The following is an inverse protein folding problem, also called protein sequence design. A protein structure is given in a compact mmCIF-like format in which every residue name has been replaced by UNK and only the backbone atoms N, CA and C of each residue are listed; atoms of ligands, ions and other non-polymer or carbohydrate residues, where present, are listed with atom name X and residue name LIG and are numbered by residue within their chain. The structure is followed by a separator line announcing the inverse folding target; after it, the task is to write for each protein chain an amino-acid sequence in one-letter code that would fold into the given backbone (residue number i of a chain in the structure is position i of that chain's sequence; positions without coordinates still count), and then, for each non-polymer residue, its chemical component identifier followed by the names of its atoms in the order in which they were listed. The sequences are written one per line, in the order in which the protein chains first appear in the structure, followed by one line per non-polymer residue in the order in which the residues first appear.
data_IF_220216735010
#
_entry.id   IF_220216735010
#
_cell.length_a   1.000
_cell.length_b   1.000
_cell.length_c   1.000
_cell.angle_alpha   90.00
_cell.angle_beta   90.00
_cell.angle_gamma   90.00
#
_symmetry.space_group_name_H-M   'P 1'
#
loop_
_entity.id
_entity.type
_entity.pdbx_description
1 polymer ?
#
# COMPACT_ATOMS: atom_id res chain seq x y z
N UNK A 1 0.43 1.20 25.76
CA UNK A 1 1.43 -0.25 24.93
C UNK A 1 1.69 0.90 23.39
N UNK A 2 2.63 0.64 23.25
CA UNK A 2 3.59 1.63 22.26
C UNK A 2 2.82 1.90 21.59
N UNK A 3 2.36 3.40 21.62
CA UNK A 3 2.22 4.44 20.33
C UNK A 3 2.93 5.08 20.24
N UNK A 4 3.85 4.05 18.98
CA UNK A 4 5.23 4.83 18.42
C UNK A 4 4.43 5.57 17.32
N UNK A 5 4.89 6.80 17.39
CA UNK A 5 3.84 7.56 16.46
C UNK A 5 4.50 7.38 14.84
N UNK A 6 4.15 6.11 14.35
CA UNK A 6 4.97 5.33 13.34
C UNK A 6 4.54 6.97 12.00
N UNK A 7 5.60 7.59 11.68
CA UNK A 7 5.59 8.56 10.80
C UNK A 7 5.63 7.69 9.27
N UNK A 8 3.77 7.47 9.10
CA UNK A 8 3.95 7.29 7.42
C UNK A 8 4.22 7.79 6.46
N UNK A 9 3.86 9.44 6.44
CA UNK A 9 4.67 10.62 5.58
C UNK A 9 5.94 10.38 5.24
N UNK A 10 6.73 10.24 5.93
CA UNK A 10 8.21 10.39 6.03
C UNK A 10 8.29 8.59 5.70
N UNK A 11 7.68 7.40 5.86
CA UNK A 11 8.14 6.09 5.10
C UNK A 11 7.52 5.70 3.67
N UNK A 12 6.48 6.67 3.48
CA UNK A 12 5.94 7.02 2.51
C UNK A 12 6.90 8.06 1.10
N UNK A 13 7.53 9.16 1.25
CA UNK A 13 8.39 9.92 1.47
C UNK A 13 9.94 8.89 0.86
N UNK A 14 10.25 8.27 1.34
CA UNK A 14 11.00 6.91 1.60
C UNK A 14 10.81 6.23 -0.01
N UNK A 15 10.16 5.90 0.27
CA UNK A 15 9.57 4.58 -0.87
C UNK A 15 9.38 5.40 -2.45
N UNK A 16 9.27 6.90 -2.34
CA UNK A 16 8.66 7.29 -3.43
C UNK A 16 10.19 7.82 -4.26
N UNK A 17 11.48 8.11 -3.27
CA UNK A 17 12.61 8.63 -3.84
C UNK A 17 13.03 7.33 -4.75
N UNK A 18 13.00 6.02 -4.30
CA UNK A 18 13.52 4.78 -5.06
C UNK A 18 12.95 4.44 -6.29
N UNK A 19 11.75 5.30 -7.07
CA UNK A 19 11.48 5.33 -8.33
C UNK A 19 12.53 5.50 -9.50
N UNK A 20 13.67 6.81 -9.05
CA UNK A 20 14.04 6.87 -9.78
C UNK A 20 15.31 6.04 -10.41
N UNK A 21 15.39 4.86 -9.33
CA UNK A 21 16.45 4.63 -9.09
C UNK A 21 16.44 3.08 -9.88
N UNK A 22 17.78 2.50 -10.41
CA UNK A 22 17.23 1.03 -11.07
C UNK A 22 16.45 0.25 -10.30
N UNK A 23 15.78 -0.93 -11.13
CA UNK A 23 14.40 -2.02 -10.70
C UNK A 23 15.30 -2.74 -9.76
N UNK A 24 14.83 -2.79 -8.68
CA UNK A 24 15.58 -3.73 -8.10
C UNK A 24 16.50 -3.04 -7.01
N UNK A 25 16.63 -1.82 -6.74
CA UNK A 25 17.20 -1.03 -5.51
C UNK A 25 16.09 -1.38 -3.98
N UNK A 26 16.90 -2.13 -3.47
CA UNK A 26 16.60 -2.70 -1.76
C UNK A 26 16.39 -1.05 -0.84
N UNK A 27 14.75 -1.41 -1.01
CA UNK A 27 14.72 -0.43 0.51
C UNK A 27 14.85 -0.36 1.83
N UNK A 28 15.41 0.23 2.36
CA UNK A 28 15.82 0.40 3.68
C UNK A 28 14.83 0.88 4.77
N UNK A 29 13.61 0.17 5.12
CA UNK A 29 12.90 0.37 5.74
C UNK A 29 13.30 -0.52 7.12
N UNK A 30 13.29 0.21 8.59
CA UNK A 30 13.68 -0.74 10.00
C UNK A 30 12.39 -1.40 9.64
N UNK A 31 12.76 -2.47 10.86
CA UNK A 31 11.82 -3.35 11.54
C UNK A 31 10.63 -2.42 12.18
N UNK A 32 11.15 -1.55 12.92
CA UNK A 32 10.00 -1.22 14.07
C UNK A 32 9.04 -0.15 12.73
N UNK A 33 9.72 0.46 11.73
CA UNK A 33 8.87 0.98 10.73
C UNK A 33 7.77 0.11 9.93
N UNK A 34 8.17 -1.26 9.62
CA UNK A 34 7.47 -2.14 8.72
C UNK A 34 5.99 -2.65 10.13
N UNK A 35 6.87 -3.08 11.36
CA UNK A 35 5.28 -3.05 12.16
C UNK A 35 4.87 -2.45 12.85
N UNK A 36 5.20 -1.11 12.56
CA UNK A 36 4.37 -0.01 12.78
C UNK A 36 3.13 0.16 11.48
N UNK A 37 4.01 -0.35 10.53
CA UNK A 37 2.49 0.22 9.12
C UNK A 37 1.28 -0.96 9.74
N UNK A 38 2.09 -2.51 10.04
CA UNK A 38 1.16 -3.12 9.68
C UNK A 38 0.02 -3.20 10.94
N UNK A 39 0.82 -2.84 12.29
CA UNK A 39 -0.24 -2.05 13.60
C UNK A 39 -1.28 -1.40 13.13
N UNK A 40 -0.86 -0.47 12.65
CA UNK A 40 -1.69 0.64 12.36
C UNK A 40 -2.82 0.36 11.89
N UNK A 41 -1.90 -0.26 9.76
CA UNK A 41 -3.63 -0.84 9.31
C UNK A 41 -4.81 -2.11 9.72
N UNK A 42 -3.69 -3.11 10.72
CA UNK A 42 -4.49 -3.88 11.37
C UNK A 42 -6.08 -2.89 12.16
N UNK A 43 -5.77 -1.91 12.52
CA UNK A 43 -6.94 -1.34 13.48
C UNK A 43 -7.63 -0.77 12.44
N UNK A 44 -7.21 -0.19 10.79
CA UNK A 44 -8.14 -0.02 9.93
C UNK A 44 -9.07 -1.18 9.29
N UNK A 45 -8.32 -1.99 9.03
CA UNK A 45 -9.09 -2.84 8.08
C UNK A 45 -10.33 -3.50 9.23
N UNK A 46 -10.71 -3.63 10.13
CA UNK A 46 -11.69 -4.37 10.84
C UNK A 46 -12.82 -2.93 11.46
N UNK A 47 -11.93 -1.88 11.07
CA UNK A 47 -13.19 -1.21 11.05
C UNK A 47 -14.20 -0.45 9.81
N UNK A 48 -13.82 -1.29 8.57
CA UNK A 48 -14.16 -1.58 7.24
C UNK A 48 -15.15 -2.69 7.56
N UNK A 49 -16.10 -2.76 6.35
CA UNK A 49 -16.79 -3.64 6.05
C UNK A 49 -16.51 -4.59 5.21
N UNK A 50 -16.61 -6.06 5.22
CA UNK A 50 -15.62 -7.15 4.83
C UNK A 50 -16.27 -7.08 3.44
N UNK A 51 -17.44 -6.69 3.20
CA UNK A 51 -17.98 -6.54 1.92
C UNK A 51 -17.97 -4.97 1.54
N UNK A 52 -17.61 -4.38 0.77
CA UNK A 52 -17.19 -3.10 0.08
C UNK A 52 -18.12 -2.62 -0.24
N UNK A 53 -18.89 -1.70 0.16
CA UNK A 53 -20.15 -0.94 -1.18
C UNK A 53 -19.42 0.37 -1.54
N UNK A 54 -19.14 0.31 -3.19
CA UNK A 54 -18.33 1.43 -3.63
C UNK A 54 -19.09 2.32 -4.71
N UNK A 55 -19.34 3.55 -4.39
CA UNK A 55 -20.15 4.16 -5.61
C UNK A 55 -19.14 4.89 -7.01
N UNK A 56 -20.06 4.46 -7.96
CA UNK A 56 -18.79 5.11 -9.16
C UNK A 56 -19.18 6.73 -9.30
N UNK A 57 -17.80 7.04 -9.77
CA UNK A 57 -16.57 6.65 -10.46
C UNK A 57 -15.87 6.29 -9.49
N UNK A 58 -15.24 4.69 -9.69
CA UNK A 58 -14.09 3.71 -8.83
C UNK A 58 -13.41 3.29 -9.82
N UNK A 59 -12.63 3.76 -9.59
CA UNK A 59 -10.97 2.86 -10.38
C UNK A 59 -10.53 1.18 -9.48
N UNK A 60 -10.64 0.58 -10.51
CA UNK A 60 -10.18 -0.84 -10.31
C UNK A 60 -9.07 -0.96 -10.86
N UNK A 61 -7.98 -1.50 -10.12
CA UNK A 61 -6.68 -2.19 -9.95
C UNK A 61 -6.28 -3.47 -9.76
N UNK A 62 -5.92 -4.30 -10.85
CA UNK A 62 -5.46 -5.89 -10.53
C UNK A 62 -4.20 -5.85 -10.06
N UNK A 63 -3.53 -7.37 -10.37
CA UNK A 63 -2.69 -7.61 -9.65
C UNK A 63 -1.40 -6.76 -9.79
N UNK A 64 -0.72 -7.02 -8.85
CA UNK A 64 0.90 -6.42 -9.05
C UNK A 64 2.16 -7.34 -8.41
N UNK A 65 2.40 -7.75 -9.33
CA UNK A 65 3.38 -9.12 -9.13
C UNK A 65 4.80 -8.93 -8.63
N UNK A 66 4.81 -7.82 -7.43
CA UNK A 66 6.03 -7.42 -6.37
C UNK A 66 6.57 -6.41 -7.53
N UNK A 67 6.35 -5.92 -8.08
CA UNK A 67 6.67 -4.80 -9.06
C UNK A 67 6.70 -3.40 -8.35
N UNK A 68 7.74 -3.17 -7.20
CA UNK A 68 7.41 -1.82 -6.55
C UNK A 68 6.99 -0.37 -7.71
N UNK A 69 8.18 -0.64 -8.46
CA UNK A 69 8.36 0.77 -9.39
C UNK A 69 6.73 0.75 -10.69
N UNK A 70 5.94 -0.54 -10.96
CA UNK A 70 4.36 -0.04 -11.61
C UNK A 70 3.56 0.39 -10.22
N UNK A 71 3.69 -0.31 -9.39
CA UNK A 71 2.23 -0.17 -8.21
C UNK A 71 2.37 1.42 -7.58
N UNK A 72 4.04 2.30 -7.59
CA UNK A 72 4.22 3.36 -7.24
C UNK A 72 3.36 4.09 -8.12
N UNK A 73 3.87 3.99 -9.58
CA UNK A 73 2.73 4.73 -10.81
C UNK A 73 2.09 4.41 -11.02
N UNK A 74 0.65 3.43 -10.47
CA UNK A 74 -0.68 3.46 -10.21
C UNK A 74 -1.28 4.06 -9.19
N UNK A 75 0.05 4.12 -8.23
CA UNK A 75 -1.02 4.90 -7.14
C UNK A 75 -0.93 5.97 -6.61
N UNK A 76 -0.15 6.52 -7.35
CA UNK A 76 0.37 8.50 -7.68
C UNK A 76 -1.46 8.82 -8.68
N UNK A 77 -1.48 7.89 -9.80
CA UNK A 77 -2.44 8.25 -10.36
C UNK A 77 -3.66 7.98 -9.87
N UNK A 78 -3.98 7.28 -9.18
CA UNK A 78 -5.18 6.85 -8.37
C UNK A 78 -5.25 7.99 -6.90
N UNK A 79 -4.56 8.25 -6.18
CA UNK A 79 -4.39 9.26 -4.78
C UNK A 79 -4.92 10.98 -5.79
N UNK A 80 -4.01 11.33 -7.29
CA UNK A 80 -4.15 12.41 -7.75
C UNK A 80 -5.84 12.63 -8.01
N UNK A 81 -6.38 11.45 -8.70
CA UNK A 81 -8.21 12.34 -8.51
C UNK A 81 -8.82 12.33 -7.73
N UNK A 82 -8.08 11.96 -6.16
CA UNK A 82 -9.41 12.02 -5.54
C UNK A 82 -10.76 11.64 -5.52
N UNK A 83 -10.42 10.06 -6.17
CA UNK A 83 -11.35 9.19 -6.66
C UNK A 83 -11.41 7.93 -5.74
N UNK A 84 -12.28 7.14 -5.11
CA UNK A 84 -12.49 5.87 -4.55
C UNK A 84 -11.66 4.31 -5.48
N UNK A 85 -10.28 4.22 -4.88
CA UNK A 85 -9.90 3.57 -5.38
C UNK A 85 -9.50 1.74 -5.32
N UNK A 86 -10.45 0.86 -5.59
CA UNK A 86 -10.71 -0.67 -5.14
C UNK A 86 -9.39 -1.06 -5.74
N UNK A 87 -8.47 -1.91 -4.87
CA UNK A 87 -7.39 -2.87 -5.52
C UNK A 87 -7.43 -3.89 -4.99
N UNK A 88 -6.97 -5.38 -5.89
CA UNK A 88 -7.10 -6.17 -5.42
C UNK A 88 -5.28 -6.57 -4.78
N UNK A 89 -5.39 -6.99 -3.71
CA UNK A 89 -4.05 -7.55 -3.03
C UNK A 89 -3.66 -8.75 -4.31
N UNK A 90 -2.98 -8.81 -4.53
CA UNK A 90 -2.72 -9.92 -6.05
C UNK A 90 -1.96 -11.03 -5.10
N UNK A 91 -1.92 -12.57 -5.86
CA UNK A 91 -0.74 -13.12 -5.58
C UNK A 91 0.96 -12.56 -5.66
N UNK A 92 0.78 -11.74 -4.88
CA UNK A 92 2.28 -10.59 -4.96
C UNK A 92 2.91 -10.42 -3.82
N UNK A 93 2.92 -11.40 -2.64
CA UNK A 93 3.13 -11.57 -1.75
C UNK A 93 4.93 -12.42 -2.24
N UNK A 94 4.48 -13.48 -2.82
CA UNK A 94 5.59 -14.54 -3.41
C UNK A 94 6.25 -14.33 -4.78
N UNK A 95 5.86 -13.53 -5.49
CA UNK A 95 6.50 -14.07 -6.90
C UNK A 95 7.67 -12.77 -7.10
N UNK A 96 7.67 -11.55 -6.59
CA UNK A 96 8.38 -10.40 -7.37
C UNK A 96 9.32 -10.30 -6.16
N UNK A 97 10.72 -9.87 -6.46
CA UNK A 97 11.80 -9.53 -6.25
C UNK A 97 11.48 -8.05 -4.91
N UNK A 98 10.24 -7.23 -5.15
CA UNK A 98 10.17 -6.44 -3.89
C UNK A 98 9.24 -6.07 -3.29
N UNK A 99 8.57 -7.52 -3.01
CA UNK A 99 6.84 -7.99 -2.77
C UNK A 99 6.81 -7.70 -1.15
N UNK A 100 8.02 -7.41 -0.33
CA UNK A 100 8.53 -6.36 1.13
C UNK A 100 7.85 -4.87 0.56
N UNK A 101 8.30 -4.51 0.65
CA UNK A 101 8.43 -2.94 -0.53
C UNK A 101 7.21 -2.73 -0.99
N UNK A 102 6.63 -3.54 -1.98
CA UNK A 102 4.91 -3.65 -2.44
C UNK A 102 4.39 -3.41 -1.58
N UNK A 103 4.11 -4.39 -0.33
CA UNK A 103 3.28 -4.60 0.73
C UNK A 103 3.63 -3.31 1.48
N UNK A 104 4.40 -2.97 2.09
CA UNK A 104 5.04 -1.79 2.96
C UNK A 104 4.14 -0.65 2.13
N UNK A 105 4.44 -0.97 0.76
CA UNK A 105 3.72 1.05 0.49
C UNK A 105 2.44 0.82 0.33
N UNK A 106 1.30 -0.13 -0.26
CA UNK A 106 0.20 -0.41 0.11
C UNK A 106 -0.38 -0.46 1.43
N UNK A 107 0.19 -0.95 2.45
CA UNK A 107 -0.19 -0.54 3.80
C UNK A 107 0.27 0.71 3.97
N UNK A 108 0.97 1.77 4.02
CA UNK A 108 1.39 3.27 3.82
C UNK A 108 0.11 3.96 3.23
N UNK A 109 -0.14 3.88 2.00
CA UNK A 109 -1.13 4.35 1.44
C UNK A 109 -2.47 4.19 1.95
N UNK A 110 -2.58 3.02 2.46
CA UNK A 110 -3.82 2.44 2.94
C UNK A 110 -4.13 3.46 4.37
N UNK A 111 -3.05 3.79 4.78
CA UNK A 111 -3.54 4.66 6.23
C UNK A 111 -3.50 6.05 6.42
N UNK A 112 -2.79 6.80 5.48
CA UNK A 112 -2.87 7.70 4.86
C UNK A 112 -4.53 8.40 3.67
N UNK A 113 -4.91 7.36 3.31
CA UNK A 113 -5.71 6.94 2.72
C UNK A 113 -7.13 6.67 2.55
N UNK A 114 -7.64 6.33 3.53
CA UNK A 114 -8.68 4.73 4.48
C UNK A 114 -9.41 5.06 3.77
N UNK A 115 -9.98 6.93 3.36
CA UNK A 115 -11.27 6.14 2.63
C UNK A 115 -11.73 5.95 1.34
N UNK A 116 -10.15 6.42 0.45
CA UNK A 116 -10.16 6.38 -0.94
C UNK A 116 -9.45 5.23 -1.27
N UNK A 117 -8.43 4.66 -0.67
CA UNK A 117 -7.99 3.46 -1.20
C UNK A 117 -8.57 2.34 -0.24
N UNK A 118 -9.26 1.35 -1.15
CA UNK A 118 -9.55 0.19 -0.87
C UNK A 118 -8.48 -1.00 -1.08
N UNK A 119 -7.94 -2.39 -0.32
CA UNK A 119 -7.55 -3.46 -0.83
C UNK A 119 -8.62 -4.25 -0.26
N UNK A 120 -8.27 -5.18 -1.31
CA UNK A 120 -9.00 -6.77 -1.37
C UNK A 120 -8.15 -8.15 -1.39
N UNK A 121 -8.89 -8.88 -0.21
CA UNK A 121 -7.64 -10.09 0.04
C UNK A 121 -7.39 -10.72 -1.14
N UNK A 122 -6.44 -10.83 -1.53
CA UNK A 122 -6.34 -12.47 -2.67
C UNK A 122 -6.14 -13.65 -2.15
N UNK A 123 -5.85 -14.53 -2.91
CA UNK A 123 -5.69 -15.92 -2.30
C UNK A 123 -4.31 -16.10 -1.79
N UNK A 124 -3.56 -15.50 -1.68
CA UNK A 124 -1.87 -15.30 -0.86
C UNK A 124 -2.00 -14.69 -0.12
#
# INVERSE_FOLDING_TARGET
MADGDTNVASITSKQLDVRGCHPGTAMRLTREEKLGLCLKSRDIFPSQPTLLELEAPIRISGYIHGQHTTCCGSLRTATSRRRPTARFLGDDAHRGRQSLETICLLLAYKIEYAENLFLLRGSH
#
